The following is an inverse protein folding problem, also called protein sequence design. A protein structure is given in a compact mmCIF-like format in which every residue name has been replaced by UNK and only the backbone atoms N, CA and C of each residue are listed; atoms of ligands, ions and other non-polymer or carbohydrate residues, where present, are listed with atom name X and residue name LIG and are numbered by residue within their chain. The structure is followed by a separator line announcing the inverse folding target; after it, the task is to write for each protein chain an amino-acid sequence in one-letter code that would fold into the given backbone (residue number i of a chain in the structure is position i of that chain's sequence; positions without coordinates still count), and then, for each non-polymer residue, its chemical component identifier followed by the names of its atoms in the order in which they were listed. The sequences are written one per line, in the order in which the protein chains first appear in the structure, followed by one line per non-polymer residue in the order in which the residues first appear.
data_IF_127778577404
#
_entry.id   IF_127778577404
#
_cell.length_a   1.000
_cell.length_b   1.000
_cell.length_c   1.000
_cell.angle_alpha   90.00
_cell.angle_beta   90.00
_cell.angle_gamma   90.00
#
_symmetry.space_group_name_H-M   'P 1'
#
loop_
_entity.id
_entity.type
_entity.pdbx_description
1 polymer ?
#
# COMPACT_ATOMS: atom_id res chain seq x y z
N UNK A 1 44.60 -19.69 18.09
CA UNK A 1 43.48 -20.44 17.66
C UNK A 1 41.56 -19.99 18.30
N UNK A 2 41.84 -18.70 18.67
CA UNK A 2 40.50 -18.44 19.73
C UNK A 2 40.61 -16.82 18.94
N UNK A 3 38.93 -16.45 18.99
CA UNK A 3 38.39 -14.79 19.08
C UNK A 3 37.78 -15.45 16.90
N UNK A 4 37.28 -16.34 17.19
CA UNK A 4 36.12 -15.80 15.78
C UNK A 4 34.56 -16.28 16.58
N UNK A 5 34.35 -16.53 17.63
CA UNK A 5 32.78 -16.85 18.03
C UNK A 5 32.45 -15.64 18.97
N UNK A 6 33.41 -14.98 19.54
CA UNK A 6 32.76 -14.00 20.81
C UNK A 6 32.02 -12.96 19.52
N UNK A 7 32.23 -12.49 18.53
CA UNK A 7 31.37 -11.87 17.44
C UNK A 7 30.10 -12.01 16.64
N UNK A 8 29.54 -13.46 16.77
CA UNK A 8 28.58 -13.68 16.25
C UNK A 8 27.68 -13.43 17.25
N UNK A 9 27.57 -13.27 18.74
CA UNK A 9 26.45 -12.97 20.17
C UNK A 9 26.57 -11.44 19.83
N UNK A 10 27.02 -10.77 18.70
CA UNK A 10 26.78 -8.68 18.96
C UNK A 10 25.28 -8.87 17.99
N UNK A 11 25.24 -9.43 17.26
CA UNK A 11 23.48 -9.29 16.48
C UNK A 11 23.02 -10.68 16.59
N UNK A 12 21.94 -10.52 17.00
CA UNK A 12 20.73 -11.35 17.04
C UNK A 12 20.57 -11.77 14.99
N UNK A 13 20.27 -12.88 15.07
CA UNK A 13 19.98 -14.05 13.70
C UNK A 13 18.77 -12.86 12.98
N UNK A 14 18.94 -11.90 11.80
CA UNK A 14 18.38 -11.34 11.37
C UNK A 14 17.70 -11.42 11.08
N UNK A 15 17.12 -12.94 10.69
CA UNK A 15 15.73 -13.49 10.34
C UNK A 15 14.61 -13.62 12.03
N UNK A 16 15.31 -13.30 12.66
CA UNK A 16 14.68 -13.12 14.14
C UNK A 16 14.28 -11.82 14.20
N UNK A 17 14.55 -10.63 13.83
CA UNK A 17 13.95 -9.43 13.54
C UNK A 17 13.01 -9.22 12.94
N UNK A 18 12.53 -10.22 11.80
CA UNK A 18 11.93 -10.23 10.83
C UNK A 18 10.56 -10.62 11.34
N UNK A 19 9.62 -9.75 11.71
CA UNK A 19 8.20 -9.56 11.93
C UNK A 19 7.31 -9.94 10.59
N UNK A 20 7.41 -11.43 10.12
CA UNK A 20 6.87 -11.95 8.92
C UNK A 20 5.26 -11.53 8.54
N UNK A 21 4.53 -11.62 9.79
CA UNK A 21 3.38 -11.36 9.52
C UNK A 21 2.59 -9.89 9.59
N UNK A 22 3.91 -9.37 10.10
CA UNK A 22 3.49 -7.93 10.31
C UNK A 22 3.86 -7.10 8.70
N UNK A 23 4.64 -7.84 7.81
CA UNK A 23 5.25 -7.47 6.57
C UNK A 23 3.96 -8.15 5.72
N UNK A 24 3.00 -9.35 6.04
CA UNK A 24 2.18 -9.72 5.10
C UNK A 24 0.91 -9.17 5.27
N UNK A 25 0.48 -8.30 6.81
CA UNK A 25 -0.54 -7.78 6.85
C UNK A 25 -0.22 -6.55 5.92
N UNK A 26 1.16 -5.65 5.77
CA UNK A 26 1.07 -4.21 5.04
C UNK A 26 1.17 -4.94 3.56
N UNK A 27 1.46 -6.21 3.21
CA UNK A 27 1.15 -6.53 2.25
C UNK A 27 0.32 -6.47 1.12
N UNK A 28 -0.94 -7.17 2.05
CA UNK A 28 -1.92 -7.77 2.09
C UNK A 28 -3.23 -5.94 1.92
N UNK A 29 -2.79 -5.37 2.82
CA UNK A 29 -3.16 -4.04 3.12
C UNK A 29 -2.69 -3.36 1.55
N UNK A 30 -1.34 -3.56 1.54
CA UNK A 30 -1.17 -2.56 0.05
C UNK A 30 -2.10 -3.19 -1.43
N UNK A 31 -2.00 -4.67 -1.45
CA UNK A 31 -2.59 -4.99 -2.47
C UNK A 31 -4.14 -5.09 -2.33
N UNK A 32 -5.00 -4.71 -1.65
CA UNK A 32 -6.61 -4.47 -1.13
C UNK A 32 -6.26 -2.75 -1.73
N UNK A 33 -5.59 -1.58 -1.05
CA UNK A 33 -5.87 -0.51 -1.49
C UNK A 33 -5.30 -0.51 -3.43
N UNK A 34 -4.46 -1.26 -4.04
CA UNK A 34 -3.97 -1.65 -4.90
C UNK A 34 -5.26 -1.82 -6.29
N UNK A 35 -6.07 -2.43 -5.38
CA UNK A 35 -7.18 -2.54 -6.24
C UNK A 35 -8.28 -1.62 -5.85
N UNK A 36 -8.91 -1.56 -4.43
CA UNK A 36 -9.66 -0.11 -4.87
C UNK A 36 -9.57 0.96 -5.33
N UNK A 37 -8.09 1.82 -5.51
CA UNK A 37 -8.26 3.05 -5.87
C UNK A 37 -8.28 2.59 -7.39
N UNK A 38 -7.31 1.89 -8.31
CA UNK A 38 -7.47 1.93 -9.66
C UNK A 38 -9.13 1.31 -9.91
N UNK A 39 -10.40 0.47 -8.75
CA UNK A 39 -11.48 0.53 -9.37
C UNK A 39 -12.15 2.00 -9.18
N UNK A 40 -12.05 2.63 -8.50
CA UNK A 40 -12.44 3.99 -8.44
C UNK A 40 -12.00 4.94 -9.50
N UNK A 41 -11.03 4.87 -10.17
CA UNK A 41 -10.37 5.20 -11.39
C UNK A 41 -11.46 5.14 -12.64
N UNK A 42 -11.79 4.04 -12.38
CA UNK A 42 -12.19 3.07 -13.87
C UNK A 42 -14.14 3.98 -13.67
N UNK A 43 -14.51 4.12 -12.15
CA UNK A 43 -15.64 4.64 -12.16
C UNK A 43 -15.67 6.40 -12.81
N UNK A 44 -14.54 6.37 -12.46
CA UNK A 44 -14.22 7.96 -12.89
C UNK A 44 -14.02 8.13 -14.52
N UNK A 45 -13.78 7.24 -15.29
CA UNK A 45 -13.40 6.91 -16.76
C UNK A 45 -14.88 6.96 -17.02
N UNK A 46 -15.85 6.16 -16.46
CA UNK A 46 -17.21 5.78 -17.05
C UNK A 46 -18.00 7.20 -17.00
N UNK A 47 -17.78 7.92 -15.89
CA UNK A 47 -18.44 9.17 -16.10
C UNK A 47 -17.84 10.20 -17.36
N UNK A 48 -16.54 9.73 -17.92
CA UNK A 48 -16.98 10.73 -18.88
C UNK A 48 -17.20 10.07 -20.69
N UNK A 49 -17.66 8.66 -20.13
CA UNK A 49 -18.75 8.56 -21.38
C UNK A 49 -20.25 8.70 -21.35
N UNK A 50 -20.62 8.57 -19.88
CA UNK A 50 -22.05 9.10 -19.76
C UNK A 50 -22.03 9.49 -18.64
N UNK A 51 -22.40 11.14 -19.33
CA UNK A 51 -22.63 12.07 -17.91
C UNK A 51 -23.66 12.25 -17.23
N UNK A 52 -24.63 11.27 -17.38
CA UNK A 52 -26.07 10.70 -17.06
C UNK A 52 -26.28 9.54 -16.12
N UNK A 53 -25.12 8.90 -15.68
CA UNK A 53 -24.91 7.46 -14.83
C UNK A 53 -25.03 7.85 -13.51
N UNK A 54 -24.33 9.14 -13.21
CA UNK A 54 -24.42 9.47 -11.56
C UNK A 54 -25.34 10.64 -11.19
N UNK A 55 -26.73 10.61 -11.91
CA UNK A 55 -27.52 11.58 -11.69
C UNK A 55 -27.55 12.06 -10.13
N UNK A 56 -27.75 13.45 -10.29
CA UNK A 56 -27.72 14.46 -9.11
C UNK A 56 -27.15 14.03 -7.26
N UNK A 57 -26.03 13.08 -7.60
CA UNK A 57 -25.14 12.97 -6.13
C UNK A 57 -24.19 14.04 -6.20
N UNK A 58 -24.34 15.37 -5.27
CA UNK A 58 -23.33 15.65 -4.80
C UNK A 58 -22.11 15.21 -4.48
N UNK A 59 -22.06 13.69 -4.34
CA UNK A 59 -20.57 13.38 -3.75
C UNK A 59 -19.75 12.89 -4.63
N UNK A 60 -20.19 12.46 -6.07
CA UNK A 60 -19.64 11.50 -6.43
C UNK A 60 -19.57 12.51 -8.25
N UNK A 61 -19.53 13.98 -7.82
CA UNK A 61 -18.99 14.56 -8.45
C UNK A 61 -17.58 14.52 -9.21
N UNK A 62 -17.07 14.50 -10.47
CA UNK A 62 -15.59 14.55 -11.22
C UNK A 62 -14.45 14.87 -10.51
N UNK A 63 -15.03 16.27 -10.11
CA UNK A 63 -14.40 17.33 -9.95
C UNK A 63 -13.64 16.43 -8.28
N UNK A 64 -14.16 15.92 -7.36
CA UNK A 64 -14.45 15.38 -5.95
C UNK A 64 -13.58 13.92 -6.48
N UNK A 65 -14.15 12.92 -7.11
CA UNK A 65 -13.36 11.71 -7.28
C UNK A 65 -11.97 11.56 -7.95
N UNK A 66 -11.80 12.51 -8.58
CA UNK A 66 -10.23 12.46 -9.07
C UNK A 66 -9.57 12.62 -8.08
N UNK A 67 -9.42 13.45 -6.79
CA UNK A 67 -8.51 13.81 -5.58
C UNK A 67 -8.56 12.41 -4.78
N UNK A 68 -9.87 11.87 -4.92
CA UNK A 68 -10.07 10.84 -3.62
C UNK A 68 -9.37 9.54 -4.75
N UNK A 69 -9.56 9.23 -6.11
CA UNK A 69 -8.31 8.70 -6.50
C UNK A 69 -6.78 8.23 -6.24
N UNK A 70 -6.21 9.53 -6.88
CA UNK A 70 -5.17 9.66 -6.94
C UNK A 70 -4.54 9.72 -5.13
N UNK A 71 -5.34 10.54 -4.71
CA UNK A 71 -4.53 10.50 -2.85
C UNK A 71 -4.76 9.12 -2.52
N UNK A 72 -5.83 8.18 -3.24
CA UNK A 72 -5.98 6.79 -2.42
C UNK A 72 -4.73 6.28 -3.27
N UNK A 73 -4.54 6.38 -4.26
CA UNK A 73 -3.12 5.24 -5.00
C UNK A 73 -2.04 6.06 -4.22
N UNK A 74 -1.51 7.50 -4.29
CA UNK A 74 -0.66 7.14 -3.30
C UNK A 74 -0.52 7.29 -1.50
N UNK A 75 -1.17 7.80 -1.50
CA UNK A 75 -1.17 7.41 -0.03
C UNK A 75 -1.58 6.23 0.76
N UNK A 76 -2.85 5.37 -0.14
CA UNK A 76 -3.17 4.06 0.48
C UNK A 76 -2.20 2.93 -0.29
N UNK A 77 -1.99 2.89 -1.68
CA UNK A 77 -1.39 1.76 -2.37
C UNK A 77 -0.08 2.31 -2.07
N UNK A 78 0.68 2.97 -2.90
CA UNK A 78 2.18 3.42 -2.06
C UNK A 78 2.80 3.49 -0.93
N UNK A 79 1.98 3.98 -0.09
CA UNK A 79 2.76 4.05 1.14
C UNK A 79 2.75 2.70 1.82
N UNK A 80 1.34 1.74 2.20
CA UNK A 80 1.44 0.88 2.73
C UNK A 80 2.44 -0.43 2.07
N UNK A 81 2.59 -0.07 0.79
CA UNK A 81 3.45 -1.11 0.25
C UNK A 81 5.11 -0.80 -0.01
N UNK A 82 5.28 0.58 0.27
CA UNK A 82 6.76 0.92 0.87
C UNK A 82 6.69 0.56 2.31
N UNK A 83 6.05 1.08 3.02
CA UNK A 83 6.50 0.48 4.50
C UNK A 83 6.73 -1.03 4.54
N UNK A 84 6.03 -1.84 3.86
CA UNK A 84 6.02 -3.41 4.10
C UNK A 84 7.16 -3.78 3.44
N UNK A 85 7.70 -2.99 2.26
CA UNK A 85 9.08 -3.35 1.67
C UNK A 85 9.93 -3.31 2.85
N UNK A 86 9.97 -1.91 3.06
CA UNK A 86 11.05 -1.28 4.13
C UNK A 86 11.37 -2.51 5.48
N UNK A 87 10.27 -2.51 5.86
CA UNK A 87 10.26 -3.97 7.11
C UNK A 87 11.20 -4.96 6.72
N UNK A 88 10.90 -5.23 5.04
CA UNK A 88 11.77 -6.70 4.70
C UNK A 88 13.04 -6.44 4.51
N UNK A 89 13.21 -5.15 4.15
CA UNK A 89 14.60 -5.01 3.53
C UNK A 89 15.61 -4.49 4.77
N UNK A 90 14.99 -3.75 5.86
CA UNK A 90 15.54 -3.70 6.73
C UNK A 90 15.20 -4.17 8.31
N UNK A 91 16.12 -5.54 8.51
CA UNK A 91 15.71 -6.27 9.68
C UNK A 91 15.71 -5.49 11.32
#
# INVERSE_FOLDING_TARGET
MADTTAAQDAFPDPDSLIDRDLILKWLYSGLFWLVVTPSIGVTISSLFNYPDYLGTSQYLTFGRLRPLHINGVIWGAFSTLFIGLCYYIVP
#
